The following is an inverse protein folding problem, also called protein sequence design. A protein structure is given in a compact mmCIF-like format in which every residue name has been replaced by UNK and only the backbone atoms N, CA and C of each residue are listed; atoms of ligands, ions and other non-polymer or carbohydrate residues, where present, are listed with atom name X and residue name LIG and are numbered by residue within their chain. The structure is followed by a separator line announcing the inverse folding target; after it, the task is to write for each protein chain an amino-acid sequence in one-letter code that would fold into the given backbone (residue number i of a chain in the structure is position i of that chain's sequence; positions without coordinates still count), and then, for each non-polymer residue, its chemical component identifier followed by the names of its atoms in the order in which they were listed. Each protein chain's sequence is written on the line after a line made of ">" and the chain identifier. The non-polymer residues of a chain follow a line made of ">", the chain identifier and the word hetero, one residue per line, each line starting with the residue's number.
data_IF_606690672215
#
_entry.id   IF_606690672215
#
_cell.length_a   1.000
_cell.length_b   1.000
_cell.length_c   1.000
_cell.angle_alpha   90.00
_cell.angle_beta   90.00
_cell.angle_gamma   90.00
#
_symmetry.space_group_name_H-M   'P 1'
#
loop_
_entity.id
_entity.type
_entity.pdbx_description
1 polymer ?
#
# COMPACT_ATOMS: atom_id res chain seq x y z
N UNK A 1 40.12 8.33 15.34
CA UNK A 1 38.74 8.89 15.91
C UNK A 1 37.18 8.14 14.92
N UNK A 2 37.26 7.32 14.98
CA UNK A 2 36.26 7.01 13.77
C UNK A 2 35.13 7.42 14.36
N UNK A 3 34.34 8.36 13.21
CA UNK A 3 33.04 9.31 13.65
C UNK A 3 32.09 8.25 12.99
N UNK A 4 31.75 7.62 14.23
CA UNK A 4 30.15 6.77 13.67
C UNK A 4 29.28 7.29 12.81
N UNK A 5 28.86 7.32 11.56
CA UNK A 5 27.80 7.44 11.05
C UNK A 5 26.57 6.83 11.35
N UNK A 6 25.65 8.14 12.59
CA UNK A 6 24.58 7.39 13.05
C UNK A 6 23.55 7.55 12.02
N UNK A 7 23.40 6.62 11.28
CA UNK A 7 22.06 6.10 10.65
C UNK A 7 21.19 6.76 11.31
N UNK A 8 20.32 7.54 10.28
CA UNK A 8 19.04 7.99 11.26
C UNK A 8 17.86 6.88 11.44
N UNK A 9 17.46 6.69 12.25
CA UNK A 9 16.84 5.30 13.00
C UNK A 9 15.31 6.23 12.43
N UNK A 10 15.46 7.16 11.80
CA UNK A 10 13.81 7.44 11.03
C UNK A 10 13.23 7.20 9.42
N UNK A 11 14.49 6.37 8.86
CA UNK A 11 13.97 5.74 7.91
C UNK A 11 13.59 3.87 7.74
N UNK A 12 14.04 3.50 8.83
CA UNK A 12 13.09 2.32 9.18
C UNK A 12 11.80 2.37 9.93
N UNK A 13 11.40 3.73 9.91
CA UNK A 13 9.59 4.10 10.88
C UNK A 13 8.87 4.09 9.59
N UNK A 14 9.67 4.57 8.26
CA UNK A 14 8.89 4.81 7.26
C UNK A 14 8.09 3.90 5.51
N UNK A 15 9.64 2.95 6.02
CA UNK A 15 9.54 2.01 5.18
C UNK A 15 7.79 1.05 5.23
N UNK A 16 7.50 0.78 4.13
CA UNK A 16 6.30 -0.48 4.05
C UNK A 16 6.96 -1.58 4.27
N UNK A 17 7.03 -2.78 5.05
CA UNK A 17 7.74 -3.72 4.63
C UNK A 17 6.65 -5.03 4.61
N UNK A 18 7.13 -6.06 3.57
CA UNK A 18 6.20 -7.19 3.41
C UNK A 18 5.86 -8.24 4.94
N UNK A 19 6.34 -7.93 6.48
CA UNK A 19 5.83 -8.30 7.53
C UNK A 19 4.55 -7.76 7.83
N UNK A 20 4.07 -6.42 6.98
CA UNK A 20 2.55 -5.88 7.79
C UNK A 20 1.54 -6.49 6.57
N UNK A 21 2.33 -7.45 5.80
CA UNK A 21 0.78 -8.26 5.24
C UNK A 21 0.78 -9.81 5.31
N UNK A 22 0.87 -10.14 6.06
CA UNK A 22 0.82 -11.38 6.80
C UNK A 22 1.59 -11.33 8.85
N UNK A 23 0.42 -12.41 9.27
CA UNK A 23 0.68 -12.58 10.75
C UNK A 23 1.19 -13.64 10.68
N UNK A 24 1.24 -14.87 10.15
CA UNK A 24 1.50 -16.18 10.01
C UNK A 24 1.62 -16.92 8.39
N UNK A 25 2.22 -17.98 8.81
CA UNK A 25 3.01 -18.50 7.08
C UNK A 25 2.10 -18.78 6.10
N UNK A 26 0.39 -18.85 6.61
CA UNK A 26 -0.35 -19.41 5.52
C UNK A 26 -1.13 -17.72 5.17
N UNK A 27 -0.62 -16.80 6.08
CA UNK A 27 -1.11 -15.95 4.84
C UNK A 27 0.16 -14.98 4.09
N UNK A 28 1.02 -15.65 3.84
CA UNK A 28 1.83 -15.51 2.92
C UNK A 28 1.20 -15.62 1.55
N UNK A 29 0.12 -15.24 0.83
CA UNK A 29 -0.12 -15.80 0.16
C UNK A 29 0.23 -14.45 -1.19
N UNK A 30 0.12 -14.82 -2.59
CA UNK A 30 0.17 -14.17 -3.74
C UNK A 30 -1.06 -12.92 -3.70
N UNK A 31 -2.51 -13.03 -3.09
CA UNK A 31 -3.02 -11.78 -2.87
C UNK A 31 -2.52 -11.07 -1.94
N UNK A 32 -1.95 -11.34 -1.08
CA UNK A 32 -1.40 -10.76 0.26
C UNK A 32 0.07 -9.81 -0.52
N UNK A 33 0.73 -10.51 -1.30
CA UNK A 33 2.06 -9.67 -2.25
C UNK A 33 1.71 -8.79 -3.37
N UNK A 34 0.55 -8.86 -3.58
CA UNK A 34 -0.25 -7.83 -4.46
C UNK A 34 -0.87 -6.70 -4.06
N UNK A 35 -1.42 -6.85 -2.43
CA UNK A 35 -1.65 -5.93 -1.75
C UNK A 35 -0.24 -5.03 -1.00
N UNK A 36 0.67 -5.71 -0.48
CA UNK A 36 2.08 -4.86 -0.12
C UNK A 36 2.59 -4.40 -1.26
N UNK A 37 2.71 -4.81 -2.50
CA UNK A 37 3.06 -4.24 -4.24
C UNK A 37 1.93 -2.86 -4.24
N UNK A 38 0.71 -2.83 -4.05
CA UNK A 38 -0.13 -1.58 -4.00
C UNK A 38 0.32 -0.98 -2.98
N UNK A 39 0.22 -1.20 -1.52
CA UNK A 39 0.70 -0.39 -0.54
C UNK A 39 2.09 0.62 -0.55
N UNK A 40 2.32 -0.56 -1.35
CA UNK A 40 4.27 0.42 -2.01
C UNK A 40 4.23 1.64 -3.03
N UNK A 41 3.52 1.21 -4.32
CA UNK A 41 2.77 2.06 -5.10
C UNK A 41 2.57 3.25 -4.28
N UNK A 42 1.27 3.04 -4.19
CA UNK A 42 0.60 4.47 -3.46
C UNK A 42 1.40 5.21 -2.20
N UNK A 43 1.98 4.98 -1.53
CA UNK A 43 3.23 5.25 -0.69
C UNK A 43 4.10 6.11 -1.65
N UNK A 44 4.32 5.69 -2.57
CA UNK A 44 5.67 5.97 -3.98
C UNK A 44 4.97 7.35 -4.43
N UNK A 45 3.92 7.13 -4.92
CA UNK A 45 2.99 8.12 -5.53
C UNK A 45 2.58 9.08 -4.63
N UNK A 46 2.45 8.98 -3.67
CA UNK A 46 2.36 10.29 -2.63
C UNK A 46 3.01 10.95 -2.15
N UNK A 47 4.21 10.44 -2.18
CA UNK A 47 5.46 10.68 -1.71
C UNK A 47 6.19 11.72 -2.80
N UNK A 48 5.50 11.52 -4.06
CA UNK A 48 5.88 12.59 -5.40
C UNK A 48 5.15 13.67 -5.19
N UNK A 49 3.83 13.97 -4.53
CA UNK A 49 2.81 14.66 -4.78
C UNK A 49 3.20 16.01 -3.56
N UNK A 50 4.18 16.65 -3.30
CA UNK A 50 4.93 17.54 -2.73
C UNK A 50 4.07 18.11 -2.25
N UNK A 51 3.16 18.81 -2.73
CA UNK A 51 1.53 19.71 -2.73
C UNK A 51 0.46 19.41 -1.39
N UNK A 52 0.39 18.31 -1.93
CA UNK A 52 -0.46 17.15 -1.08
C UNK A 52 0.30 16.96 0.16
N UNK A 53 1.39 16.05 0.10
CA UNK A 53 1.71 16.01 1.40
C UNK A 53 2.23 16.71 2.22
N UNK A 54 2.69 18.39 1.84
CA UNK A 54 2.85 19.58 2.60
C UNK A 54 1.46 19.90 3.61
N UNK A 55 0.22 19.68 2.84
CA UNK A 55 -1.13 19.81 3.30
C UNK A 55 -1.18 18.95 4.26
N UNK A 56 -1.21 17.52 4.04
CA UNK A 56 -1.34 16.42 5.06
C UNK A 56 -0.38 16.61 6.25
N UNK A 57 0.93 17.41 6.40
CA UNK A 57 1.68 17.16 7.65
C UNK A 57 0.93 18.80 8.51
N UNK A 58 0.52 19.69 7.17
CA UNK A 58 -0.02 20.72 8.42
C UNK A 58 -0.81 20.25 8.83
N UNK A 59 -1.79 19.30 8.86
CA UNK A 59 -2.72 18.56 9.34
C UNK A 59 -2.47 17.40 10.77
N UNK A 60 -1.55 17.44 10.71
CA UNK A 60 -0.55 16.47 11.82
C UNK A 60 -0.63 15.35 11.61
N UNK A 61 -0.49 15.16 9.86
CA UNK A 61 -0.58 13.22 9.74
C UNK A 61 1.07 13.27 8.97
N UNK A 62 1.82 12.94 9.63
CA UNK A 62 3.13 12.36 9.55
C UNK A 62 3.43 11.25 8.85
N UNK A 63 4.79 11.44 8.64
CA UNK A 63 4.89 9.64 7.38
C UNK A 63 4.74 8.00 8.06
N UNK A 64 4.68 8.18 9.73
CA UNK A 64 4.26 7.14 9.92
C UNK A 64 2.92 6.96 9.51
N UNK A 65 1.99 7.72 9.97
CA UNK A 65 0.59 7.70 9.70
C UNK A 65 0.53 7.60 7.82
N UNK A 66 0.82 8.22 7.25
CA UNK A 66 1.12 7.83 6.12
C UNK A 66 1.31 6.40 5.03
N UNK A 67 2.19 5.99 6.20
CA UNK A 67 2.65 4.76 5.68
C UNK A 67 1.77 3.75 6.40
N UNK A 68 0.82 4.06 7.87
CA UNK A 68 0.13 2.96 8.05
C UNK A 68 -1.50 3.26 7.56
N UNK A 69 -1.52 4.16 6.79
CA UNK A 69 -2.51 4.87 5.84
C UNK A 69 -2.53 3.99 4.83
N UNK A 70 -1.15 3.97 4.31
CA UNK A 70 -1.17 2.84 2.64
C UNK A 70 -1.03 1.29 3.18
N UNK A 71 -1.28 0.78 4.16
CA UNK A 71 -1.23 -0.68 4.62
C UNK A 71 -2.76 -0.56 4.94
N UNK A 72 -3.04 0.15 5.62
CA UNK A 72 -4.69 -0.03 6.03
C UNK A 72 -5.37 0.31 4.80
N UNK A 73 -5.04 1.08 3.79
CA UNK A 73 -5.58 1.11 2.72
C UNK A 73 -5.82 0.03 2.02
N UNK A 74 -4.64 -0.75 1.83
CA UNK A 74 -4.65 -1.67 0.45
C UNK A 74 -5.32 -3.27 1.22
N UNK A 75 -4.99 -3.09 2.49
CA UNK A 75 -5.95 -4.13 3.49
C UNK A 75 -7.19 -3.84 3.08
N UNK A 76 -8.00 -3.24 2.73
CA UNK A 76 -9.48 -2.58 3.16
C UNK A 76 -9.80 -3.14 1.32
N UNK A 77 -8.96 -2.88 0.38
CA UNK A 77 -9.20 -2.79 -0.70
C UNK A 77 -9.66 -4.82 -1.18
N UNK A 78 -8.84 -5.49 -0.15
CA UNK A 78 -8.71 -7.12 -0.02
C UNK A 78 -10.02 -7.66 -0.16
N UNK A 79 -11.22 -6.99 0.33
CA UNK A 79 -12.69 -7.56 0.19
C UNK A 79 -12.96 -7.36 -1.66
N UNK A 80 -12.52 -6.05 -1.71
CA UNK A 80 -13.38 -5.77 -2.94
C UNK A 80 -12.60 -6.29 -3.75
N UNK A 81 -11.63 -6.86 -4.51
CA UNK A 81 -10.50 -7.24 -5.09
C UNK A 81 -11.31 -8.54 -5.03
N UNK A 82 -11.53 -9.77 -3.67
CA UNK A 82 -11.40 -10.87 -3.79
C UNK A 82 -13.51 -11.07 -4.36
N UNK A 83 -14.29 -9.81 -3.90
CA UNK A 83 -15.39 -9.55 -4.49
C UNK A 83 -15.82 -9.88 -5.86
N UNK A 84 -15.07 -8.79 -6.69
CA UNK A 84 -14.84 -8.97 -8.36
C UNK A 84 -14.13 -10.36 -8.70
N UNK A 85 -13.57 -10.56 -8.33
CA UNK A 85 -12.95 -12.26 -9.01
C UNK A 85 -13.85 -13.25 -8.89
N UNK A 86 -14.70 -13.43 -7.58
CA UNK A 86 -15.74 -14.27 -7.14
C UNK A 86 -17.01 -13.87 -7.97
N UNK A 87 -17.08 -12.51 -8.86
CA UNK A 87 -18.06 -12.62 -9.53
C UNK A 87 -19.83 -11.43 -8.57
N UNK A 88 -19.08 -11.25 -7.28
CA UNK A 88 -20.08 -10.53 -6.93
C UNK A 88 -20.06 -9.18 -6.80
N UNK A 89 -19.18 -8.55 -7.49
CA UNK A 89 -19.21 -6.97 -8.24
C UNK A 89 -18.93 -7.27 -9.21
N UNK A 90 -19.08 -6.41 -10.31
CA UNK A 90 -18.62 -5.98 -11.97
C UNK A 90 -17.34 -5.57 -11.89
N UNK A 91 -16.72 -4.49 -11.24
CA UNK A 91 -15.88 -3.77 -11.13
C UNK A 91 -15.15 -3.18 -9.53
N UNK A 92 -13.45 -3.67 -9.68
CA UNK A 92 -13.03 -2.82 -8.80
C UNK A 92 -13.23 -1.78 -8.17
N UNK A 93 -13.84 -1.06 -7.38
CA UNK A 93 -14.11 0.62 -6.82
C UNK A 93 -13.47 0.70 -5.97
N UNK A 94 -12.82 1.98 -5.87
CA UNK A 94 -11.41 2.51 -4.89
C UNK A 94 -12.74 3.42 -4.29
N UNK A 95 -12.76 3.31 -2.97
CA UNK A 95 -13.81 4.06 -2.38
C UNK A 95 -13.34 5.72 -1.75
N UNK A 96 -14.13 5.88 -1.25
CA UNK A 96 -13.59 7.73 -0.12
C UNK A 96 -13.84 6.37 1.06
N UNK A 97 -15.08 5.47 1.49
CA UNK A 97 -14.52 5.23 3.04
C UNK A 97 -13.95 5.02 3.72
N UNK A 98 -12.92 4.01 3.43
CA UNK A 98 -11.48 3.84 4.47
C UNK A 98 -10.87 4.93 4.55
N UNK A 99 -11.11 5.87 3.12
CA UNK A 99 -9.77 6.97 3.30
C UNK A 99 -10.58 7.97 4.57
N UNK A 100 -11.62 8.50 4.75
CA UNK A 100 -12.79 9.16 5.88
C UNK A 100 -12.48 8.35 7.16
N UNK A 101 -13.02 6.94 7.12
CA UNK A 101 -12.58 6.15 8.17
C UNK A 101 -11.31 6.29 8.71
N UNK A 102 -10.20 6.08 8.18
CA UNK A 102 -8.70 6.60 8.80
C UNK A 102 -8.08 7.76 8.77
N UNK A 103 -9.14 8.83 8.40
CA UNK A 103 -8.88 10.12 8.28
C UNK A 103 -10.40 11.23 8.83
N UNK A 104 -11.07 11.33 9.51
CA UNK A 104 -12.29 11.65 9.54
C UNK A 104 -12.56 13.19 9.79
N UNK A 105 -11.74 14.32 10.07
CA UNK A 105 -11.46 15.18 10.13
C UNK A 105 -10.46 15.54 9.10
N UNK A 106 -9.99 15.05 7.22
CA UNK A 106 -9.31 15.41 6.68
C UNK A 106 -9.64 16.56 5.73
N UNK A 107 -11.23 16.76 5.50
CA UNK A 107 -11.97 17.22 4.70
C UNK A 107 -12.16 16.63 3.27
N UNK A 108 -13.28 16.77 2.23
CA UNK A 108 -13.24 15.99 1.46
C UNK A 108 -12.43 16.37 0.37
N UNK A 109 -11.67 17.81 0.01
CA UNK A 109 -10.66 17.56 -1.07
C UNK A 109 -9.50 16.96 -1.09
N UNK A 110 -9.06 16.75 0.55
CA UNK A 110 -7.88 15.88 0.75
C UNK A 110 -8.32 14.42 0.37
N UNK A 111 -9.89 14.20 0.34
CA UNK A 111 -10.23 12.61 0.26
C UNK A 111 -9.89 12.01 -0.89
N UNK A 112 -10.53 13.07 -1.93
CA UNK A 112 -10.36 13.11 -3.46
C UNK A 112 -8.94 13.14 -3.89
N UNK A 113 -8.38 13.88 -3.34
CA UNK A 113 -6.46 13.66 -3.85
C UNK A 113 -6.17 12.70 -3.18
N UNK A 114 -6.21 11.94 -1.92
CA UNK A 114 -5.77 10.70 -1.71
C UNK A 114 -6.86 9.64 -2.76
N UNK A 115 -7.63 9.76 -2.88
CA UNK A 115 -8.57 9.02 -4.13
C UNK A 115 -7.72 8.66 -5.45
N UNK A 116 -7.14 9.96 -5.68
CA UNK A 116 -6.77 10.42 -7.12
C UNK A 116 -5.06 9.75 -6.88
N UNK A 117 -4.68 9.85 -6.09
CA UNK A 117 -3.02 9.21 -6.18
C UNK A 117 -3.65 7.18 -5.79
N UNK A 118 -4.28 6.89 -4.95
CA UNK A 118 -4.42 5.53 -5.14
C UNK A 118 -5.09 4.89 -6.07
N UNK A 119 -6.29 5.42 -7.23
CA UNK A 119 -6.25 5.32 -8.27
C UNK A 119 -4.95 4.71 -9.30
N UNK A 120 -4.26 6.21 -8.95
CA UNK A 120 -3.00 6.04 -10.25
C UNK A 120 -1.74 5.12 -9.65
N UNK A 121 -2.10 4.51 -8.34
CA UNK A 121 -1.48 3.44 -8.10
C UNK A 121 -1.70 2.23 -8.58
N UNK A 122 -3.27 2.34 -8.06
CA UNK A 122 -4.34 1.07 -9.28
C UNK A 122 -3.47 0.74 -10.24
N UNK A 123 -3.79 1.90 -11.28
CA UNK A 123 -3.75 1.55 -12.43
C UNK A 123 -2.30 1.43 -12.99
N UNK A 124 -1.41 1.86 -12.45
CA UNK A 124 0.66 1.89 -12.55
C UNK A 124 0.43 -0.17 -12.27
N UNK A 125 -0.16 -0.27 -11.06
CA UNK A 125 0.37 -2.08 -10.65
C UNK A 125 -0.35 -3.24 -11.51
N UNK A 126 -1.92 -2.57 -11.92
CA UNK A 126 -2.52 -3.06 -12.94
C UNK A 126 -2.21 -3.40 -13.80
N UNK A 127 -1.78 -2.29 -14.43
CA UNK A 127 -1.02 -2.22 -16.08
C UNK A 127 0.43 -3.31 -16.24
N UNK A 128 0.84 -3.23 -14.79
CA UNK A 128 2.51 -3.99 -14.95
C UNK A 128 1.86 -5.31 -14.57
N UNK A 129 0.97 -5.37 -13.74
CA UNK A 129 0.19 -7.21 -13.99
C UNK A 129 0.16 -7.94 -15.42
N UNK A 130 -0.51 -7.40 -16.39
CA UNK A 130 -0.75 -7.73 -17.91
C UNK A 130 0.63 -8.47 -18.36
N UNK A 131 1.64 -8.17 -17.71
CA UNK A 131 2.93 -8.88 -18.52
C UNK A 131 4.49 -9.66 -17.25
N UNK A 132 3.40 -9.49 -16.07
CA UNK A 132 4.17 -9.92 -14.99
C UNK A 132 4.03 -12.00 -14.98
N UNK A 133 4.64 -12.29 -14.89
CA UNK A 133 4.58 -13.67 -14.11
C UNK A 133 4.05 -14.39 -13.15
N UNK A 134 4.17 -13.77 -12.20
CA UNK A 134 3.81 -13.77 -11.19
C UNK A 134 2.14 -14.24 -10.74
N UNK A 135 1.64 -14.25 -11.43
CA UNK A 135 -0.38 -14.23 -11.40
C UNK A 135 -0.81 -14.11 -10.17
N UNK A 136 -0.26 -13.22 -9.47
CA UNK A 136 -1.11 -12.83 -8.39
C UNK A 136 -2.35 -13.00 -8.23
N UNK A 137 -2.71 -12.26 -9.03
CA UNK A 137 -4.74 -12.30 -9.03
C UNK A 137 -5.16 -14.00 -9.51
N UNK A 138 -4.36 -14.35 -10.54
CA UNK A 138 -5.33 -16.06 -11.01
C UNK A 138 -4.37 -17.09 -9.95
N UNK A 139 -3.76 -16.63 -9.19
CA UNK A 139 -3.07 -17.72 -8.16
C UNK A 139 -3.00 -17.28 -6.71
N UNK A 140 -4.15 -16.60 -6.44
CA UNK A 140 -4.70 -15.63 -5.31
C UNK A 140 -4.43 -16.52 -3.65
N UNK A 141 -4.36 -17.28 -4.25
CA UNK A 141 -4.42 -18.36 -2.43
C UNK A 141 -3.30 -19.08 -2.24
N UNK A 142 -2.13 -19.18 -3.84
CA UNK A 142 -1.26 -19.93 -3.74
C UNK A 142 -0.07 -19.28 -2.69
N UNK A 143 0.92 -19.50 -2.29
CA UNK A 143 2.09 -18.58 -1.60
C UNK A 143 2.80 -17.96 -2.77
N UNK A 144 3.12 -17.16 -2.23
CA UNK A 144 4.37 -16.08 -2.50
C UNK A 144 5.41 -15.98 -1.82
N UNK A 145 6.43 -16.83 -2.59
CA UNK A 145 8.01 -17.09 -1.80
C UNK A 145 8.66 -15.73 -1.77
N UNK A 146 8.30 -14.50 -2.42
CA UNK A 146 8.55 -12.96 -2.50
C UNK A 146 8.62 -12.82 -1.34
N UNK A 147 7.46 -13.48 -0.30
CA UNK A 147 7.92 -13.29 1.11
C UNK A 147 9.15 -14.13 1.97
N UNK A 148 9.47 -14.80 1.38
CA UNK A 148 10.51 -15.43 1.77
C UNK A 148 11.98 -14.89 1.53
N UNK A 149 12.22 -14.16 0.68
CA UNK A 149 13.14 -13.36 0.21
C UNK A 149 13.57 -12.17 0.93
N UNK A 150 15.04 -12.71 1.48
CA UNK A 150 15.49 -11.13 2.45
C UNK A 150 15.79 -10.39 1.29
N UNK A 151 15.26 -9.97 0.18
CA UNK A 151 15.92 -8.65 -0.76
C UNK A 151 15.16 -7.63 0.00
N UNK A 152 13.24 -7.98 0.05
CA UNK A 152 12.14 -7.00 0.70
C UNK A 152 12.07 -6.77 1.67
N UNK A 153 13.23 -7.18 2.61
CA UNK A 153 13.46 -7.03 4.05
C UNK A 153 14.88 -5.99 4.19
N UNK A 154 15.98 -6.15 3.13
CA UNK A 154 16.55 -4.91 3.38
C UNK A 154 16.60 -3.74 2.98
N UNK A 155 16.98 -3.11 3.77
CA UNK A 155 17.07 -1.36 3.79
C UNK A 155 18.00 -1.05 2.86
#
# INVERSE_FOLDING_TARGET
>A
MIISRHHNNSDEKNHISPSHFFLNDKEKTKINWFLFEFAQGFGHFLAKEKRLTEKLYQKGIDNLRLKNFCIYYAKHLKKVILDKLEGRIANVRLGHEAIEEFFPAIGDRLVDKLLTIAAKAWDSLTEACVVCPMRCISERNERASMFDDPYYYRE
#
